data_IF_496124289474
#
_entry.id   IF_496124289474
#
_cell.length_a   1.000
_cell.length_b   1.000
_cell.length_c   1.000
_cell.angle_alpha   90.00
_cell.angle_beta   90.00
_cell.angle_gamma   90.00
#
_symmetry.space_group_name_H-M   'P 1'
#
loop_
_entity.id
_entity.type
_entity.pdbx_description
1 polymer ?
#
# COMPACT_ATOMS: atom_id res chain seq x y z
N UNK A 1 -37.46 -23.18 16.13
CA UNK A 1 -36.72 -23.47 16.64
C UNK A 1 -35.42 -23.18 16.18
N UNK A 2 -34.16 -21.83 16.99
CA UNK A 2 -33.63 -21.29 16.54
C UNK A 2 -31.81 -21.84 17.53
N UNK A 3 -31.61 -22.50 15.86
CA UNK A 3 -30.42 -22.93 16.37
C UNK A 3 -29.34 -22.49 16.96
N UNK A 4 -28.96 -22.38 18.30
CA UNK A 4 -27.81 -21.37 18.92
C UNK A 4 -26.44 -22.16 18.12
N UNK A 5 -25.56 -21.28 17.44
CA UNK A 5 -24.70 -21.79 17.36
C UNK A 5 -23.39 -21.81 18.43
N UNK A 6 -22.77 -22.83 18.95
CA UNK A 6 -22.03 -23.05 19.56
C UNK A 6 -20.66 -22.40 18.86
N UNK A 7 -20.07 -21.56 19.58
CA UNK A 7 -18.99 -21.22 19.08
C UNK A 7 -18.40 -21.22 20.06
N UNK A 8 -17.04 -22.04 19.65
CA UNK A 8 -15.80 -22.48 21.05
C UNK A 8 -14.74 -21.51 21.23
N UNK A 9 -14.33 -20.62 22.10
CA UNK A 9 -13.40 -19.88 22.03
C UNK A 9 -12.05 -21.14 21.44
N UNK A 10 -11.57 -22.10 22.02
CA UNK A 10 -10.82 -23.28 21.32
C UNK A 10 -10.42 -23.53 20.17
N UNK A 11 -11.89 -23.92 19.13
CA UNK A 11 -12.11 -24.19 17.76
C UNK A 11 -11.22 -22.77 17.24
N UNK A 12 -11.89 -21.65 17.39
CA UNK A 12 -11.32 -20.74 16.91
C UNK A 12 -10.48 -20.58 16.72
N UNK A 13 -9.21 -20.21 18.13
CA UNK A 13 -8.18 -20.41 18.73
C UNK A 13 -7.36 -21.72 17.49
N UNK A 14 -8.07 -22.50 17.08
CA UNK A 14 -7.36 -23.91 16.45
C UNK A 14 -7.06 -22.97 14.79
N UNK A 15 -8.59 -22.45 14.52
CA UNK A 15 -8.77 -21.97 13.12
C UNK A 15 -8.02 -21.22 13.03
N UNK A 16 -7.64 -20.05 13.55
CA UNK A 16 -6.22 -18.72 13.87
C UNK A 16 -5.52 -19.22 13.44
N UNK A 17 -4.46 -20.51 14.54
CA UNK A 17 -3.58 -20.66 14.22
C UNK A 17 -3.51 -21.36 12.72
N UNK A 18 -4.57 -22.52 12.60
CA UNK A 18 -4.02 -22.52 10.94
C UNK A 18 -4.41 -22.03 9.41
N UNK A 19 -5.23 -20.72 9.99
CA UNK A 19 -4.75 -19.67 8.79
C UNK A 19 -3.70 -19.22 9.08
N UNK A 20 -3.32 -18.52 10.16
CA UNK A 20 -1.78 -17.96 10.36
C UNK A 20 -0.66 -18.93 9.51
N UNK A 21 -0.82 -20.24 9.80
CA UNK A 21 0.30 -20.84 9.17
C UNK A 21 0.81 -21.41 7.62
N UNK A 22 -1.01 -21.13 7.14
CA UNK A 22 -1.06 -21.22 5.93
C UNK A 22 -0.82 -19.69 5.22
N UNK A 23 -0.69 -19.03 6.38
CA UNK A 23 -0.09 -17.67 5.29
C UNK A 23 1.41 -17.26 5.25
N UNK A 24 1.51 -17.78 6.73
CA UNK A 24 3.28 -17.92 6.71
C UNK A 24 3.88 -18.52 5.84
N UNK A 25 3.13 -19.54 5.54
CA UNK A 25 3.84 -20.42 4.15
C UNK A 25 3.88 -20.02 3.03
N UNK A 26 2.86 -18.97 2.23
CA UNK A 26 2.53 -18.26 1.32
C UNK A 26 3.66 -16.89 1.10
N UNK A 27 4.10 -16.36 2.34
CA UNK A 27 4.78 -15.69 2.84
C UNK A 27 6.81 -15.74 2.17
N UNK A 28 6.63 -17.53 2.65
CA UNK A 28 7.94 -18.06 2.45
C UNK A 28 8.23 -18.16 0.91
N UNK A 29 7.13 -18.96 0.17
CA UNK A 29 6.84 -18.36 -1.31
C UNK A 29 7.53 -17.21 -1.35
N UNK A 30 6.84 -16.19 -1.39
CA UNK A 30 7.35 -15.16 -1.83
C UNK A 30 8.37 -14.66 -1.51
N UNK A 31 8.90 -14.84 -0.70
CA UNK A 31 10.56 -14.37 -0.04
C UNK A 31 11.35 -15.10 -1.30
N UNK A 32 10.85 -16.42 -1.85
CA UNK A 32 11.96 -16.48 -2.86
C UNK A 32 12.37 -15.68 -4.42
N UNK A 33 13.63 -15.68 -5.05
CA UNK A 33 13.70 -14.94 -5.93
C UNK A 33 12.83 -15.36 -6.92
N UNK A 34 12.09 -14.39 -7.82
CA UNK A 34 11.47 -14.80 -8.81
C UNK A 34 9.87 -14.99 -8.58
N UNK A 35 9.29 -15.41 -7.37
CA UNK A 35 8.15 -15.94 -7.62
C UNK A 35 7.15 -15.20 -7.15
N UNK A 36 6.34 -15.43 -8.14
CA UNK A 36 5.28 -14.30 -8.55
C UNK A 36 3.79 -14.89 -9.11
N UNK A 37 3.95 -16.04 -8.56
CA UNK A 37 2.41 -16.72 -8.17
C UNK A 37 2.61 -18.05 -6.85
N UNK A 38 1.04 -17.73 -6.54
CA UNK A 38 1.11 -18.76 -4.64
C UNK A 38 0.72 -20.45 -5.53
N UNK A 39 1.30 -21.10 -4.87
CA UNK A 39 0.82 -22.47 -4.89
C UNK A 39 0.48 -23.21 -3.43
N UNK A 40 -1.48 -23.26 -3.25
CA UNK A 40 -1.90 -23.87 -2.45
C UNK A 40 -1.52 -25.05 -1.83
N UNK A 41 -0.98 -25.30 -2.78
CA UNK A 41 -0.51 -27.24 -2.33
C UNK A 41 0.53 -26.94 -2.11
N UNK A 42 1.70 -26.21 -2.34
CA UNK A 42 2.98 -26.18 -1.42
C UNK A 42 2.52 -25.54 -0.31
N UNK A 43 1.84 -24.35 0.03
CA UNK A 43 1.52 -24.04 1.39
C UNK A 43 1.11 -24.90 2.30
N UNK A 44 -0.12 -26.13 1.32
CA UNK A 44 -0.54 -26.81 2.63
C UNK A 44 0.58 -27.89 3.01
N UNK A 45 1.19 -28.25 1.91
CA UNK A 45 2.42 -29.24 2.41
C UNK A 45 3.29 -28.59 3.36
N UNK A 46 3.13 -27.26 3.34
CA UNK A 46 4.05 -26.81 4.20
C UNK A 46 3.84 -26.07 5.97
N UNK A 47 2.42 -26.38 5.61
CA UNK A 47 1.77 -25.80 7.04
C UNK A 47 1.22 -26.83 7.58
N UNK A 48 1.53 -28.49 7.30
CA UNK A 48 1.09 -29.78 7.30
C UNK A 48 -0.40 -30.21 7.47
N UNK A 49 -1.03 -28.98 6.48
CA UNK A 49 -2.69 -29.37 6.32
C UNK A 49 -2.87 -29.88 4.97
N UNK A 50 -4.27 -30.03 4.46
CA UNK A 50 -4.52 -30.44 3.38
C UNK A 50 -5.21 -29.70 2.74
N UNK A 51 -5.23 -29.70 0.90
CA UNK A 51 -4.99 -28.46 0.16
C UNK A 51 -6.97 -28.58 0.54
N UNK A 52 -8.00 -29.06 0.81
CA UNK A 52 -9.17 -28.88 1.31
C UNK A 52 -9.06 -27.39 2.38
N UNK A 53 -7.85 -27.64 3.74
CA UNK A 53 -8.07 -26.76 4.53
C UNK A 53 -7.46 -25.33 3.77
N UNK A 54 -6.61 -25.60 2.60
CA UNK A 54 -6.39 -24.14 2.39
C UNK A 54 -7.48 -23.35 1.84
N UNK A 55 -7.99 -24.62 0.48
CA UNK A 55 -9.37 -23.88 0.25
C UNK A 55 -10.34 -23.22 1.05
N UNK A 56 -11.06 -23.68 2.11
CA UNK A 56 -11.78 -23.32 3.65
C UNK A 56 -10.97 -22.19 3.59
N UNK A 57 -10.09 -21.71 4.48
CA UNK A 57 -9.42 -20.52 4.79
C UNK A 57 -8.88 -19.47 3.75
N UNK A 58 -9.14 -19.68 2.44
CA UNK A 58 -8.41 -18.98 1.43
C UNK A 58 -9.21 -19.59 0.00
N UNK A 59 -10.58 -19.17 0.27
CA UNK A 59 -11.33 -20.03 -0.84
C UNK A 59 -10.89 -19.14 -2.42
N UNK A 60 -10.18 -18.26 -2.47
CA UNK A 60 -9.66 -17.97 -4.38
C UNK A 60 -8.26 -17.33 -4.21
N UNK A 61 -7.74 -16.77 -5.31
CA UNK A 61 -6.32 -15.79 -5.49
C UNK A 61 -6.30 -14.36 -4.79
N UNK A 62 -7.79 -14.13 -4.95
CA UNK A 62 -8.18 -12.96 -4.41
C UNK A 62 -7.92 -12.95 -2.66
N UNK A 63 -8.63 -14.17 -2.09
CA UNK A 63 -8.65 -14.43 -0.88
C UNK A 63 -7.28 -13.87 -0.14
N UNK A 64 -6.14 -14.67 -1.13
CA UNK A 64 -5.10 -15.34 -0.55
C UNK A 64 -4.02 -13.94 -0.85
N UNK A 65 -4.22 -13.04 -1.87
CA UNK A 65 -3.97 -11.82 -2.11
C UNK A 65 -4.03 -10.43 -0.76
N UNK A 66 -5.46 -11.00 -0.70
CA UNK A 66 -5.91 -9.65 0.43
C UNK A 66 -5.02 -10.25 1.90
N UNK A 67 -4.72 -11.54 2.37
CA UNK A 67 -4.77 -12.21 3.57
C UNK A 67 -2.97 -11.67 3.50
N UNK A 68 -2.15 -12.20 2.10
CA UNK A 68 -0.96 -11.27 2.21
C UNK A 68 -0.93 -9.52 2.18
N UNK A 69 -1.58 -9.23 1.80
CA UNK A 69 -1.59 -7.62 1.92
C UNK A 69 -1.82 -6.90 3.11
N UNK A 70 -2.69 -7.92 3.81
CA UNK A 70 -3.01 -7.21 5.50
C UNK A 70 -1.60 -7.86 6.23
N UNK A 71 -1.28 -8.64 6.23
CA UNK A 71 -0.10 -9.39 6.78
C UNK A 71 1.52 -8.28 6.57
N UNK A 72 1.47 -7.73 5.08
CA UNK A 72 2.31 -6.88 4.64
C UNK A 72 1.83 -5.78 5.13
N UNK A 73 1.21 -4.93 5.35
CA UNK A 73 0.79 -4.48 6.41
C UNK A 73 0.98 -3.86 7.23
N UNK A 74 0.84 -5.02 7.98
CA UNK A 74 0.99 -5.14 9.53
C UNK A 74 2.63 -4.97 10.10
N UNK A 75 3.17 -5.82 8.90
CA UNK A 75 4.76 -5.53 8.89
C UNK A 75 5.39 -3.98 8.89
N UNK A 76 5.05 -3.42 7.57
CA UNK A 76 5.91 -2.59 7.31
C UNK A 76 4.94 -1.20 7.85
N UNK A 77 3.53 -1.38 7.64
CA UNK A 77 3.23 -0.37 9.09
C UNK A 77 2.41 -0.55 9.95
N UNK A 78 3.16 -1.07 11.22
CA UNK A 78 2.25 -1.39 12.46
C UNK A 78 1.34 -0.72 13.00
N UNK A 79 1.75 0.95 12.57
CA UNK A 79 1.01 1.73 13.73
C UNK A 79 -0.30 2.02 12.25
N UNK A 80 -0.23 1.80 11.30
CA UNK A 80 -1.31 1.85 10.13
C UNK A 80 -0.71 2.98 9.49
N UNK A 81 -0.72 3.95 8.50
CA UNK A 81 -0.63 4.82 7.38
C UNK A 81 -1.61 5.99 7.59
N UNK A 82 -1.45 7.04 8.07
CA UNK A 82 -1.72 8.17 8.75
C UNK A 82 -2.16 9.07 7.31
N UNK A 83 -3.77 8.80 6.42
CA UNK A 83 -3.50 9.54 5.00
C UNK A 83 -3.61 10.94 5.30
N UNK A 84 -3.35 11.51 3.98
CA UNK A 84 -3.75 12.67 3.95
C UNK A 84 -5.22 13.33 4.00
N UNK A 85 -5.27 14.24 4.77
CA UNK A 85 -6.45 14.43 4.96
C UNK A 85 -7.17 15.68 4.25
N UNK A 86 -6.07 16.40 3.81
CA UNK A 86 -6.38 18.25 3.74
C UNK A 86 -5.22 18.21 2.65
N UNK A 87 -4.88 19.55 2.15
CA UNK A 87 -3.73 19.88 1.47
C UNK A 87 -2.84 20.20 2.02
N UNK A 88 -2.57 20.87 3.29
CA UNK A 88 -2.00 20.79 4.08
C UNK A 88 -1.02 19.80 4.86
N UNK A 89 -1.44 18.58 5.03
CA UNK A 89 -1.23 17.30 5.14
C UNK A 89 -0.49 16.68 3.92
N UNK A 90 -0.16 16.86 2.53
CA UNK A 90 0.15 16.15 1.62
C UNK A 90 1.91 16.17 1.88
N UNK A 91 2.57 17.22 2.04
CA UNK A 91 3.83 17.19 2.41
C UNK A 91 4.38 16.03 3.69
N UNK A 92 3.85 16.20 4.86
CA UNK A 92 3.80 15.30 5.08
C UNK A 92 3.58 14.05 5.07
N UNK A 93 2.49 13.76 4.59
CA UNK A 93 1.82 12.12 4.29
C UNK A 93 3.10 11.77 3.24
N UNK A 94 3.95 12.38 2.43
CA UNK A 94 4.90 12.15 1.74
C UNK A 94 5.85 11.49 2.17
N UNK A 95 6.27 12.91 3.29
CA UNK A 95 7.81 12.40 4.12
C UNK A 95 7.90 11.27 5.06
N UNK A 96 5.97 10.78 5.41
CA UNK A 96 6.53 9.50 6.27
C UNK A 96 5.92 8.30 5.69
N UNK A 97 5.21 8.35 4.49
CA UNK A 97 4.92 6.95 3.78
C UNK A 97 6.66 6.12 2.81
N UNK A 98 7.43 7.44 2.33
CA UNK A 98 8.69 6.94 2.16
C UNK A 98 9.56 6.77 2.84
N UNK A 99 9.48 7.45 4.30
CA UNK A 99 10.43 6.74 5.73
C UNK A 99 9.49 5.44 6.50
N UNK A 100 8.54 5.39 5.82
CA UNK A 100 8.40 3.85 6.66
C UNK A 100 8.29 2.62 5.61
N UNK A 101 8.13 2.95 4.35
CA UNK A 101 8.68 2.05 3.37
C UNK A 101 9.85 1.62 2.86
N UNK A 102 10.74 2.79 3.08
CA UNK A 102 12.03 2.34 3.32
C UNK A 102 12.58 1.30 4.47
N UNK A 103 11.50 1.38 5.66
CA UNK A 103 12.46 0.69 6.47
C UNK A 103 12.58 -0.83 6.57
N UNK A 104 12.04 -1.62 5.16
CA UNK A 104 11.69 -2.90 4.57
C UNK A 104 12.44 -3.14 3.66
N UNK A 105 13.78 -3.69 3.30
CA UNK A 105 14.08 -4.32 2.11
C UNK A 105 12.91 -4.82 1.32
N UNK A 106 11.98 -5.57 2.07
CA UNK A 106 10.90 -6.21 1.35
C UNK A 106 9.98 -5.42 0.71
N UNK A 107 10.07 -4.28 0.65
CA UNK A 107 9.39 -2.88 0.22
C UNK A 107 9.68 -2.90 -1.84
N UNK A 108 10.89 -3.58 -1.70
CA UNK A 108 11.93 -3.15 -2.88
C UNK A 108 10.82 -4.49 -4.18
N UNK A 109 10.69 -5.89 -3.65
CA UNK A 109 10.20 -7.01 -3.99
C UNK A 109 8.57 -6.51 -4.68
N UNK A 110 7.98 -5.85 -3.33
CA UNK A 110 6.60 -4.88 -4.22
C UNK A 110 6.74 -4.14 -5.24
N UNK A 111 7.74 -3.49 -5.35
CA UNK A 111 8.11 -2.66 -6.50
C UNK A 111 8.72 -3.01 -7.76
N UNK A 112 9.14 -3.97 -7.71
CA UNK A 112 9.82 -4.78 -9.14
C UNK A 112 9.06 -5.99 -9.06
N UNK A 113 8.47 -6.89 -8.46
CA UNK A 113 7.33 -8.15 -8.78
C UNK A 113 6.38 -7.61 -9.48
N UNK A 114 5.68 -9.00 -10.43
CA UNK A 114 5.19 -8.99 -11.18
C UNK A 114 3.74 -10.34 -10.69
N UNK A 115 2.64 -10.80 -10.61
CA UNK A 115 1.92 -11.06 -10.63
C UNK A 115 1.25 -10.65 -9.32
N UNK A 116 1.41 -11.96 -8.16
CA UNK A 116 0.70 -11.68 -6.63
C UNK A 116 1.20 -10.42 -6.24
N UNK A 117 2.42 -9.71 -6.89
CA UNK A 117 3.20 -8.52 -5.89
C UNK A 117 2.60 -7.70 -6.45
N UNK A 118 1.85 -7.60 -7.54
CA UNK A 118 1.33 -6.23 -8.29
C UNK A 118 0.41 -6.42 -7.79
N UNK A 119 -1.06 -7.27 -7.53
CA UNK A 119 -2.32 -7.19 -7.16
C UNK A 119 -2.30 -6.38 -5.71
N UNK A 120 -1.35 -7.31 -4.98
CA UNK A 120 -1.02 -6.99 -3.41
C UNK A 120 -0.58 -5.80 -3.14
N UNK A 121 -0.18 -4.92 -4.28
CA UNK A 121 0.16 -3.42 -4.55
C UNK A 121 -1.09 -2.35 -4.82
N UNK A 122 -1.49 -2.91 -5.54
CA UNK A 122 -2.64 -2.14 -6.25
C UNK A 122 -3.84 -2.32 -5.14
N UNK A 123 -4.40 -3.13 -4.54
CA UNK A 123 -5.45 -3.50 -3.60
C UNK A 123 -4.62 -2.33 -2.44
N UNK A 124 -3.37 -2.24 -1.98
CA UNK A 124 -3.16 -1.74 -0.94
C UNK A 124 -2.76 0.20 -1.22
N UNK A 125 -2.89 0.50 -2.50
CA UNK A 125 -2.48 1.91 -2.64
C UNK A 125 -4.12 2.47 -3.12
N UNK A 126 -5.20 1.64 -2.96
CA UNK A 126 -6.08 2.29 -3.15
C UNK A 126 -7.06 3.95 -2.48
N UNK A 127 -7.45 3.34 -1.32
CA UNK A 127 -7.45 4.09 -0.31
C UNK A 127 -6.57 5.67 -0.51
N UNK A 128 -5.16 5.03 -0.26
CA UNK A 128 -4.14 6.36 -0.20
C UNK A 128 -4.51 7.25 -1.40
N UNK A 129 -4.24 6.78 -2.46
CA UNK A 129 -4.45 7.42 -3.85
C UNK A 129 -5.81 8.20 -4.13
N UNK A 130 -6.94 7.44 -3.65
CA UNK A 130 -8.29 8.34 -3.40
C UNK A 130 -7.91 9.86 -2.05
N UNK A 131 -7.14 9.28 -1.11
CA UNK A 131 -7.35 10.62 -0.15
C UNK A 131 -5.70 11.91 -0.72
N UNK A 132 -5.48 11.08 -1.70
CA UNK A 132 -4.27 12.11 -2.46
C UNK A 132 -5.28 13.04 -3.56
N UNK A 133 -6.15 12.18 -4.05
CA UNK A 133 -7.08 13.12 -4.98
C UNK A 133 -7.62 13.92 -4.41
N UNK A 134 -8.41 13.43 -3.24
CA UNK A 134 -9.31 14.77 -2.62
C UNK A 134 -8.31 16.36 -2.01
N UNK A 135 -7.12 15.27 -1.95
CA UNK A 135 -6.44 16.77 -0.98
C UNK A 135 -5.97 17.26 -1.97
N UNK A 136 -6.06 17.15 -3.37
CA UNK A 136 -5.10 17.76 -4.16
C UNK A 136 -6.23 18.64 -5.05
N UNK A 137 -7.62 17.96 -4.71
CA UNK A 137 -8.68 18.92 -5.54
C UNK A 137 -9.04 19.85 -4.68
N UNK A 138 -9.19 19.59 -3.41
CA UNK A 138 -9.29 20.73 -2.24
C UNK A 138 -8.51 21.56 -2.41
N UNK A 139 -7.29 22.16 -3.08
CA UNK A 139 -6.63 23.47 -3.72
C UNK A 139 -7.66 23.96 -4.17
N UNK A 140 -8.44 23.50 -5.24
CA UNK A 140 -9.31 24.46 -6.11
C UNK A 140 -8.57 25.43 -7.19
N UNK A 141 -7.53 24.33 -7.28
CA UNK A 141 -6.48 25.27 -8.77
C UNK A 141 -7.52 24.81 -9.98
N UNK A 142 -7.36 25.70 -11.02
CA UNK A 142 -8.03 25.49 -12.59
C UNK A 142 -7.89 23.27 -12.80
N UNK A 143 -8.44 23.20 -13.90
CA UNK A 143 -9.13 21.92 -14.04
C UNK A 143 -7.51 20.79 -14.35
N UNK A 144 -6.96 21.47 -15.39
CA UNK A 144 -5.90 21.35 -15.77
C UNK A 144 -4.50 20.83 -14.85
N UNK A 145 -4.11 22.11 -14.24
CA UNK A 145 -3.24 22.07 -13.18
C UNK A 145 -2.97 21.02 -12.34
N UNK A 146 -4.55 21.27 -11.80
CA UNK A 146 -5.26 20.02 -10.86
C UNK A 146 -5.40 18.95 -11.32
N UNK A 147 -5.34 18.09 -12.60
CA UNK A 147 -4.89 17.28 -13.12
C UNK A 147 -3.18 17.06 -13.39
N UNK A 148 -2.93 17.35 -13.55
CA UNK A 148 -1.43 17.60 -13.89
C UNK A 148 -0.45 17.57 -12.67
N UNK A 149 -0.82 18.10 -11.69
CA UNK A 149 -0.11 17.84 -10.21
C UNK A 149 -0.93 16.20 -9.25
N UNK A 150 -2.21 16.06 -9.68
CA UNK A 150 -2.50 14.48 -9.27
C UNK A 150 -1.73 13.77 -9.75
N UNK A 151 -1.25 13.46 -10.64
CA UNK A 151 -0.78 12.56 -12.06
C UNK A 151 0.30 12.51 -11.63
N UNK A 152 1.44 13.52 -11.24
CA UNK A 152 2.75 13.70 -10.54
C UNK A 152 2.67 13.07 -9.29
N UNK A 153 2.07 13.63 -8.36
CA UNK A 153 1.65 13.08 -6.94
C UNK A 153 1.54 11.67 -6.72
N UNK A 154 0.28 10.92 -7.81
CA UNK A 154 0.11 9.68 -7.79
C UNK A 154 1.61 9.00 -7.92
N UNK A 155 2.35 9.25 -8.82
CA UNK A 155 3.71 8.87 -9.42
C UNK A 155 4.47 8.67 -8.52
N UNK A 156 5.17 9.69 -7.41
CA UNK A 156 5.65 9.85 -6.17
C UNK A 156 5.17 9.04 -5.55
N UNK A 157 4.17 8.51 -5.74
CA UNK A 157 2.86 8.32 -4.00
C UNK A 157 3.66 6.95 -3.33
N UNK A 158 4.94 6.16 -3.84
CA UNK A 158 5.42 4.85 -3.19
C UNK A 158 6.81 4.52 -3.12
N UNK A 159 7.31 3.57 -3.22
CA UNK A 159 8.46 2.73 -2.90
C UNK A 159 8.76 2.98 -4.15
N UNK A 160 8.42 2.65 -5.14
CA UNK A 160 9.03 2.70 -6.85
C UNK A 160 8.99 4.21 -7.07
N UNK A 161 8.88 5.15 -6.98
CA UNK A 161 9.84 6.26 -6.54
C UNK A 161 11.21 6.30 -5.62
N UNK A 162 11.21 5.63 -4.31
CA UNK A 162 12.28 5.72 -3.73
C UNK A 162 13.33 5.02 -4.08
N UNK A 163 12.80 3.68 -4.65
CA UNK A 163 13.72 2.33 -4.44
C UNK A 163 15.11 3.45 -5.83
N UNK A 164 14.44 3.73 -7.12
CA UNK A 164 15.19 4.66 -8.03
C UNK A 164 16.27 5.42 -7.66
N UNK A 165 15.53 6.38 -6.96
CA UNK A 165 16.16 7.83 -6.56
C UNK A 165 17.62 7.15 -5.82
N UNK A 166 17.26 6.12 -4.90
CA UNK A 166 18.75 5.24 -4.37
C UNK A 166 19.26 4.66 -5.53
N UNK A 167 18.75 4.08 -6.02
CA UNK A 167 19.60 3.35 -7.02
C UNK A 167 20.48 4.12 -8.11
N UNK A 168 19.96 5.69 -8.20
CA UNK A 168 20.89 6.54 -9.00
C UNK A 168 21.56 7.51 -7.85
N UNK A 169 21.92 7.01 -6.63
CA UNK A 169 22.86 7.29 -5.66
C UNK A 169 22.19 7.68 -4.43
N UNK A 170 21.07 8.35 -4.36
CA UNK A 170 20.75 9.03 -3.39
C UNK A 170 20.98 8.25 -1.76
N UNK A 171 21.12 8.52 -1.16
CA UNK A 171 21.35 7.86 0.39
C UNK A 171 20.14 7.36 0.81
N UNK A 172 19.53 6.77 1.31
CA UNK A 172 18.43 5.80 1.95
C UNK A 172 17.22 6.67 3.09
N UNK A 173 18.25 7.83 3.49
CA UNK A 173 17.87 8.31 4.73
C UNK A 173 17.70 9.46 4.82
N UNK A 174 17.93 10.26 3.29
CA UNK A 174 17.64 11.06 2.38
C UNK A 174 16.44 11.27 1.64
N UNK A 175 15.71 10.18 0.94
CA UNK A 175 15.23 9.72 -0.48
C UNK A 175 13.78 10.44 0.37
N UNK A 176 13.10 10.29 1.57
CA UNK A 176 11.72 10.64 2.15
C UNK A 176 11.55 12.60 1.98
N UNK A 177 13.25 13.10 2.60
CA UNK A 177 12.88 14.50 2.61
C UNK A 177 13.23 15.18 1.17
N UNK A 178 13.44 14.46 0.05
CA UNK A 178 13.82 14.70 -0.92
C UNK A 178 12.49 14.90 -2.15
N UNK A 179 11.77 13.36 -2.04
CA UNK A 179 10.47 13.42 -2.42
C UNK A 179 9.93 14.53 -1.73
N UNK A 180 9.61 14.46 -0.29
CA UNK A 180 8.86 15.96 0.66
C UNK A 180 9.11 17.01 -0.44
N UNK A 181 10.13 17.45 -0.49
CA UNK A 181 10.19 18.58 -1.07
C UNK A 181 9.92 18.69 -2.23
N UNK A 182 10.09 17.77 -3.53
CA UNK A 182 9.35 17.78 -4.63
C UNK A 182 7.71 18.23 -4.92
N UNK A 183 7.30 17.56 -3.73
CA UNK A 183 5.77 17.45 -3.59
C UNK A 183 5.23 19.07 -2.94
N UNK A 184 6.27 19.39 -1.91
CA UNK A 184 6.07 20.56 -1.79
C UNK A 184 6.47 21.56 -2.84
N UNK A 185 7.02 21.65 -3.65
CA UNK A 185 6.80 22.66 -5.03
C UNK A 185 5.85 22.39 -5.66
N UNK A 186 5.17 21.11 -5.92
CA UNK A 186 4.29 20.67 -6.54
C UNK A 186 2.77 21.65 -6.16
N UNK A 187 2.88 21.63 -4.75
CA UNK A 187 1.94 22.40 -4.00
C UNK A 187 1.99 23.40 -3.84
N UNK A 188 2.87 24.56 -3.59
CA UNK A 188 2.89 25.88 -3.44
C UNK A 188 2.63 26.43 -5.07
N UNK A 189 3.09 25.52 -6.37
CA UNK A 189 2.58 25.80 -7.51
C UNK A 189 1.30 25.71 -7.50
N UNK A 190 0.65 24.92 -7.10
CA UNK A 190 -0.49 24.38 -7.69
C UNK A 190 -1.57 25.67 -6.82
N UNK A 191 -0.94 25.67 -5.81
CA UNK A 191 -1.44 27.30 -4.55
C UNK A 191 -1.52 28.43 -5.08
N UNK A 192 -0.30 28.68 -5.82
CA UNK A 192 -0.31 29.64 -6.54
C UNK A 192 -1.35 30.04 -8.06
N UNK A 193 -1.27 29.20 -8.39
CA UNK A 193 -2.44 28.95 -9.19
C UNK A 193 -3.76 28.91 -9.38
N UNK A 194 -4.21 28.59 -7.96
CA UNK A 194 -5.18 28.80 -7.11
C UNK A 194 -5.94 29.90 -6.82
N UNK A 195 -5.14 31.15 -6.24
CA UNK A 195 -5.04 32.45 -5.67
C UNK A 195 -5.32 33.10 -7.54
N UNK A 196 -4.49 33.00 -8.50
CA UNK A 196 -4.42 33.41 -9.50
C UNK A 196 -6.03 33.55 -10.02
N UNK A 197 -6.71 32.20 -10.23
CA UNK A 197 -7.96 31.98 -10.29
C UNK A 197 -8.94 33.11 -9.86
N UNK A 198 -8.98 33.07 -8.43
CA UNK A 198 -9.72 33.80 -7.32
C UNK A 198 -9.03 35.74 -7.95
N UNK A 199 -8.28 36.22 -8.88
CA UNK A 199 -8.09 37.24 -8.86
C UNK A 199 -8.70 37.86 -10.61
N UNK A 200 -9.01 36.37 -11.33
CA UNK A 200 -9.70 37.02 -12.54
C UNK A 200 -11.16 36.53 -12.76
N UNK A 201 -11.99 36.16 -11.68
CA UNK A 201 -13.18 35.67 -11.74
C UNK A 201 -13.99 37.35 -11.83
N UNK A 202 -14.64 37.70 -12.10
CA UNK A 202 -15.50 39.15 -12.72
C UNK A 202 -16.58 38.89 -11.22
N UNK A 203 -16.17 40.82 -10.72
CA UNK A 203 -17.04 40.81 -9.74
C UNK A 203 -18.56 40.81 -9.80
#
# INVERSE_FOLDING_TARGET
MTTRRYVSPKRDAMAQATRTAILEAFVEQLSGPGCDKLSPSAAARRAGVSLRTVHLHFPNEESQVAALGEWFDSVVYPEGVVLCANPDDIVRYFRDIHRLALKHPSTRALTSGRGVWRAIRERRRTARLEAIRHAVEAIGAPPQATAEATAMLLGLSGADASWPLHDHGLALDRVPDVIANTVQLIVEQLRAKAGNLLLDAPA
#
